data_IF_003045450406
#
_entry.id   IF_003045450406
#
_cell.length_a   1.000
_cell.length_b   1.000
_cell.length_c   1.000
_cell.angle_alpha   90.00
_cell.angle_beta   90.00
_cell.angle_gamma   90.00
#
_symmetry.space_group_name_H-M   'P 1'
#
loop_
_entity.id
_entity.type
_entity.pdbx_description
1 polymer ?
#
# COMPACT_ATOMS: atom_id res chain seq x y z
N UNK A 1 2.90 -0.41 -5.00
CA UNK A 1 3.55 -1.33 -4.31
C UNK A 1 3.28 -2.77 -4.27
N UNK A 2 1.62 -3.08 -4.90
CA UNK A 2 0.62 -3.80 -4.92
C UNK A 2 0.50 -4.48 -6.56
N UNK A 3 0.37 -3.63 -7.00
CA UNK A 3 -0.05 -3.72 -8.75
C UNK A 3 0.69 -2.71 -9.14
N UNK A 4 1.08 -1.71 -9.10
CA UNK A 4 1.91 -0.35 -9.80
C UNK A 4 2.70 0.01 -8.77
N UNK A 5 3.80 1.30 -8.90
CA UNK A 5 4.51 1.67 -8.34
C UNK A 5 5.79 1.15 -7.95
N UNK A 6 6.66 0.24 -8.16
CA UNK A 6 7.43 -0.64 -7.56
C UNK A 6 8.37 0.22 -6.69
N UNK A 7 7.91 -0.42 -5.25
CA UNK A 7 8.75 0.25 -4.02
C UNK A 7 8.04 1.42 -3.47
N UNK A 8 7.06 1.57 -4.04
CA UNK A 8 5.82 2.49 -3.82
C UNK A 8 5.97 4.19 -3.26
N UNK A 9 6.84 4.31 -4.66
CA UNK A 9 8.25 5.65 -4.30
C UNK A 9 7.63 6.89 -4.60
N UNK A 10 6.12 6.96 -5.16
CA UNK A 10 5.16 7.91 -5.22
C UNK A 10 5.14 8.76 -4.27
N UNK A 11 4.57 8.48 -3.43
CA UNK A 11 3.92 9.04 -2.15
C UNK A 11 5.28 9.77 -1.11
N UNK A 12 6.21 8.75 -1.23
CA UNK A 12 7.44 8.83 0.13
C UNK A 12 8.17 10.20 -0.69
N UNK A 13 8.61 10.24 -1.72
CA UNK A 13 9.44 11.57 -2.51
C UNK A 13 8.26 12.64 -2.88
N UNK A 14 7.06 13.11 -1.99
CA UNK A 14 6.08 14.08 -1.71
C UNK A 14 6.31 14.13 -0.56
N UNK A 15 6.51 12.89 0.63
CA UNK A 15 6.25 13.44 1.82
C UNK A 15 7.38 14.55 2.50
N UNK A 16 9.01 13.70 1.62
CA UNK A 16 10.11 14.09 1.68
C UNK A 16 9.87 15.84 0.98
N UNK A 17 9.79 15.90 0.35
CA UNK A 17 9.52 17.70 -0.78
C UNK A 17 8.33 18.28 0.40
N UNK A 18 7.58 17.74 1.14
CA UNK A 18 6.39 18.62 2.40
C UNK A 18 7.04 19.15 3.15
N UNK A 19 7.92 18.00 3.72
CA UNK A 19 8.59 18.11 5.20
C UNK A 19 9.80 19.10 4.98
N UNK A 20 10.81 18.73 3.39
CA UNK A 20 11.82 19.94 3.86
C UNK A 20 10.94 21.43 3.59
N UNK A 21 9.78 21.98 2.43
CA UNK A 21 9.40 22.98 2.67
C UNK A 21 8.82 23.45 4.15
N UNK A 22 8.28 22.76 4.85
CA UNK A 22 8.26 23.03 6.32
C UNK A 22 9.31 23.33 6.93
N UNK A 23 10.62 23.50 6.73
CA UNK A 23 11.99 23.23 7.36
C UNK A 23 12.60 22.58 7.94
N UNK A 24 11.79 21.03 8.22
CA UNK A 24 12.36 20.14 8.58
C UNK A 24 11.96 18.84 8.12
N UNK A 25 13.71 18.66 7.46
CA UNK A 25 13.83 17.84 6.42
C UNK A 25 13.71 16.30 7.46
N UNK A 26 13.32 15.78 6.53
CA UNK A 26 12.75 13.78 6.89
C UNK A 26 13.63 12.64 6.06
N UNK A 27 14.01 11.82 6.16
CA UNK A 27 14.41 11.01 5.64
C UNK A 27 13.57 10.01 5.22
N UNK A 28 13.69 9.41 3.80
CA UNK A 28 13.17 8.41 3.08
C UNK A 28 12.61 7.16 4.39
N UNK A 29 13.15 6.58 5.17
CA UNK A 29 12.63 5.92 6.18
C UNK A 29 11.69 6.70 7.00
N UNK A 30 12.03 7.83 7.57
CA UNK A 30 10.67 8.83 8.00
C UNK A 30 9.33 8.73 7.53
N UNK A 31 9.69 9.05 6.25
CA UNK A 31 8.81 9.51 5.34
C UNK A 31 7.77 8.09 4.75
N UNK A 32 8.22 6.95 5.03
CA UNK A 32 7.62 5.66 4.65
C UNK A 32 7.43 4.75 6.28
N UNK A 33 7.38 5.22 7.31
CA UNK A 33 7.43 4.17 8.51
C UNK A 33 5.49 4.59 8.46
N UNK A 34 4.97 5.70 8.52
CA UNK A 34 3.66 5.42 8.62
C UNK A 34 2.54 4.86 6.97
N UNK A 35 3.36 4.06 6.38
CA UNK A 35 3.15 4.00 4.91
C UNK A 35 1.25 2.95 4.65
N UNK A 36 0.56 3.28 3.86
CA UNK A 36 -0.85 2.55 3.99
C UNK A 36 -1.86 3.45 4.59
N UNK A 37 -1.59 4.31 4.94
CA UNK A 37 -2.42 5.31 5.64
C UNK A 37 -2.95 6.13 5.07
N UNK A 38 -3.91 7.16 5.25
CA UNK A 38 -4.58 8.19 4.94
C UNK A 38 -3.78 9.04 4.91
N UNK A 39 -3.48 9.81 4.05
CA UNK A 39 -2.45 10.98 3.77
C UNK A 39 -2.27 11.48 4.74
N UNK A 40 -3.61 12.60 4.88
CA UNK A 40 -3.22 13.44 6.34
C UNK A 40 -3.21 12.48 7.75
N UNK A 41 -3.23 11.53 7.85
CA UNK A 41 -3.22 10.77 9.59
C UNK A 41 -1.53 10.34 9.02
N UNK A 42 -1.24 10.38 7.74
CA UNK A 42 0.40 9.66 7.48
C UNK A 42 1.58 11.20 7.93
N UNK A 43 1.01 11.84 7.38
CA UNK A 43 1.51 13.16 8.06
C UNK A 43 2.09 13.38 9.44
N UNK A 44 0.30 13.57 9.93
CA UNK A 44 0.47 13.42 11.17
C UNK A 44 1.81 12.23 12.01
N UNK A 45 1.15 11.11 11.58
CA UNK A 45 2.46 10.12 12.12
C UNK A 45 3.79 10.73 12.10
N UNK A 46 3.70 10.95 11.04
CA UNK A 46 5.33 11.75 10.74
C UNK A 46 6.17 12.63 11.61
N UNK A 47 4.70 13.93 12.02
CA UNK A 47 5.09 14.74 13.30
C UNK A 47 5.34 14.06 14.48
N UNK A 48 4.98 12.79 14.80
CA UNK A 48 5.15 12.36 15.91
C UNK A 48 6.30 11.01 16.16
N UNK A 49 7.01 11.51 15.10
CA UNK A 49 8.32 10.28 14.92
C UNK A 49 9.37 11.19 16.12
N UNK A 50 9.61 10.88 17.54
CA UNK A 50 10.71 11.28 17.83
C UNK A 50 11.68 12.36 17.51
N UNK A 51 12.17 12.09 16.72
CA UNK A 51 13.61 12.65 15.63
C UNK A 51 13.11 13.92 15.24
N UNK A 52 11.75 13.55 14.27
CA UNK A 52 11.28 14.24 13.83
C UNK A 52 10.30 15.70 14.50
N UNK A 53 9.64 15.33 15.47
CA UNK A 53 8.96 15.98 16.25
C UNK A 53 10.25 17.09 16.90
N UNK A 54 11.70 16.34 17.50
CA UNK A 54 12.43 17.48 17.66
C UNK A 54 13.42 18.21 17.03
N UNK A 55 13.35 17.73 16.04
CA UNK A 55 13.84 18.91 14.38
C UNK A 55 12.76 19.94 14.22
N UNK A 56 11.44 19.58 14.38
CA UNK A 56 10.42 20.40 14.30
C UNK A 56 10.39 21.92 15.34
N UNK A 57 10.51 20.88 16.54
CA UNK A 57 10.68 22.30 17.99
C UNK A 57 12.00 22.89 17.77
N UNK A 58 12.82 22.13 17.55
CA UNK A 58 13.93 23.27 17.03
C UNK A 58 13.87 24.13 16.21
N UNK A 59 13.39 24.33 15.06
CA UNK A 59 12.95 24.91 13.73
C UNK A 59 12.01 25.82 14.51
N UNK A 60 10.73 25.62 14.83
CA UNK A 60 9.76 26.62 14.96
C UNK A 60 9.36 26.78 16.27
N UNK A 61 10.17 26.25 17.54
CA UNK A 61 9.88 26.97 18.98
C UNK A 61 8.59 26.35 19.60
N UNK A 62 8.18 25.14 18.58
CA UNK A 62 7.00 24.66 19.14
C UNK A 62 6.69 23.39 18.87
N UNK A 63 6.10 22.50 19.15
CA UNK A 63 5.86 21.28 18.92
C UNK A 63 4.73 21.17 17.42
N UNK A 64 4.76 20.52 16.51
CA UNK A 64 3.55 20.46 15.30
C UNK A 64 1.89 20.51 15.83
N UNK A 65 1.47 20.99 15.30
CA UNK A 65 -0.21 21.06 15.65
C UNK A 65 -1.07 20.89 14.19
N UNK A 66 -2.47 20.70 14.60
CA UNK A 66 -3.01 20.48 13.97
C UNK A 66 -3.16 21.50 12.63
N UNK A 67 -3.28 22.64 12.13
CA UNK A 67 -2.93 23.34 11.56
C UNK A 67 -1.56 22.84 10.79
N UNK A 68 -0.61 22.74 11.36
CA UNK A 68 0.36 22.50 10.70
C UNK A 68 0.29 21.17 9.62
N UNK A 69 -0.48 20.57 10.17
CA UNK A 69 -0.99 18.91 9.28
C UNK A 69 -1.52 19.47 8.42
N UNK A 70 -2.57 20.41 8.61
CA UNK A 70 -3.59 20.90 7.56
C UNK A 70 -2.84 21.59 6.81
N UNK A 71 -2.31 21.99 6.84
CA UNK A 71 -1.29 23.27 5.80
C UNK A 71 -0.15 22.17 5.03
N UNK A 72 0.93 21.35 5.93
CA UNK A 72 1.64 20.41 5.03
C UNK A 72 0.51 19.15 4.12
N UNK A 73 -0.69 18.59 4.24
CA UNK A 73 -1.80 17.83 3.55
C UNK A 73 -2.29 18.71 2.36
N UNK A 74 -2.26 19.90 2.44
CA UNK A 74 -2.95 21.07 1.48
C UNK A 74 -1.64 21.22 0.84
N UNK A 75 -0.26 20.92 0.82
CA UNK A 75 0.86 20.93 -0.08
C UNK A 75 1.36 19.82 -0.59
N UNK A 76 0.89 18.82 0.14
CA UNK A 76 1.15 17.37 -0.55
C UNK A 76 -0.11 17.15 -1.47
N UNK A 77 -1.28 17.53 -1.36
CA UNK A 77 -1.69 17.18 -2.77
C UNK A 77 -1.44 17.44 -4.20
N UNK A 78 -1.24 19.00 -4.14
CA UNK A 78 -0.66 19.05 -5.85
C UNK A 78 0.52 18.44 -5.95
N UNK A 79 1.16 18.22 -5.01
CA UNK A 79 2.62 17.70 -5.80
C UNK A 79 2.18 16.50 -5.84
N UNK A 80 1.39 15.71 -5.03
CA UNK A 80 1.14 13.82 -5.44
C UNK A 80 0.75 13.80 -6.79
N UNK A 81 -0.14 15.10 -7.22
CA UNK A 81 -1.26 14.52 -8.62
C UNK A 81 -0.27 15.30 -9.60
N UNK A 82 0.48 16.00 -9.30
CA UNK A 82 1.83 15.91 -10.49
C UNK A 82 2.68 14.78 -10.73
N UNK A 83 2.90 14.27 -9.92
CA UNK A 83 3.64 13.23 -9.99
C UNK A 83 3.05 11.72 -10.38
N UNK A 84 1.85 11.54 -10.37
CA UNK A 84 1.46 10.20 -10.01
C UNK A 84 1.99 9.83 -11.06
N UNK A 85 1.79 10.08 -12.59
CA UNK A 85 1.86 9.64 -14.00
C UNK A 85 3.45 8.76 -14.24
N UNK A 86 4.27 9.34 -13.61
CA UNK A 86 5.40 9.12 -13.60
C UNK A 86 5.81 7.93 -12.71
N UNK A 87 4.81 7.49 -12.07
CA UNK A 87 5.27 6.08 -10.85
C UNK A 87 4.07 5.36 -11.51
N UNK A 88 3.54 5.44 -12.26
CA UNK A 88 2.11 4.46 -12.99
C UNK A 88 2.80 3.17 -13.36
N UNK A 89 4.25 2.69 -13.37
CA UNK A 89 4.44 1.76 -13.94
C UNK A 89 3.74 0.40 -13.48
N UNK A 90 3.24 -0.77 -14.41
CA UNK A 90 3.16 -2.00 -13.99
C UNK A 90 4.07 -2.31 -13.30
N UNK A 91 3.46 -3.12 -11.94
CA UNK A 91 4.10 -4.21 -11.26
C UNK A 91 4.27 -5.36 -12.49
N UNK A 92 5.65 -6.19 -13.01
CA UNK A 92 5.96 -7.03 -13.25
C UNK A 92 5.06 -8.37 -12.85
N UNK A 93 4.45 -9.09 -13.81
CA UNK A 93 3.64 -9.59 -13.34
C UNK A 93 2.08 -10.07 -13.16
N UNK A 94 1.77 -8.69 -12.93
CA UNK A 94 0.60 -7.90 -12.92
C UNK A 94 -0.83 -8.52 -13.96
N UNK A 95 -0.61 -8.15 -15.00
CA UNK A 95 -1.44 -8.54 -15.80
C UNK A 95 -1.64 -9.98 -16.01
N UNK A 96 -0.72 -10.94 -16.35
CA UNK A 96 -0.37 -12.78 -16.37
C UNK A 96 -1.37 -13.14 -14.96
N UNK A 97 -1.19 -12.23 -13.98
CA UNK A 97 -1.97 -12.84 -12.93
C UNK A 97 -3.51 -12.37 -12.67
N UNK A 98 -3.51 -11.75 -13.33
CA UNK A 98 -5.34 -11.00 -13.14
C UNK A 98 -5.67 -11.60 -14.50
N UNK A 99 -5.24 -12.11 -15.48
CA UNK A 99 -5.69 -13.29 -16.48
C UNK A 99 -5.94 -14.21 -16.26
N UNK A 100 -4.95 -15.01 -15.14
CA UNK A 100 -5.18 -16.38 -14.36
C UNK A 100 -6.26 -16.28 -13.62
N UNK A 101 -6.34 -15.35 -12.36
CA UNK A 101 -7.73 -15.07 -11.79
C UNK A 101 -8.86 -14.89 -12.25
N UNK A 102 -9.45 -13.72 -13.06
CA UNK A 102 -10.19 -13.90 -14.28
C UNK A 102 -10.52 -15.09 -15.05
N UNK A 103 -9.82 -15.85 -15.42
CA UNK A 103 -10.10 -17.01 -16.15
C UNK A 103 -10.88 -18.04 -15.33
N UNK A 104 -10.22 -18.22 -14.14
CA UNK A 104 -10.82 -18.74 -12.68
C UNK A 104 -12.36 -18.29 -12.11
N UNK A 105 -12.59 -16.93 -12.71
CA UNK A 105 -14.00 -16.58 -12.52
C UNK A 105 -13.67 -15.73 -11.39
N UNK A 106 -12.73 -15.27 -10.56
CA UNK A 106 -12.13 -14.45 -9.20
C UNK A 106 -12.74 -12.95 -10.08
N UNK A 107 -13.56 -12.35 -9.18
CA UNK A 107 -13.43 -10.94 -9.11
C UNK A 107 -12.39 -10.14 -8.46
N UNK A 108 -11.87 -8.83 -9.45
CA UNK A 108 -10.86 -8.40 -8.47
C UNK A 108 -11.88 -6.90 -8.03
N UNK A 109 -11.13 -6.71 -6.96
CA UNK A 109 -11.35 -5.35 -6.12
C UNK A 109 -10.24 -4.77 -5.75
N UNK A 110 -10.10 -3.22 -5.58
CA UNK A 110 -8.94 -2.84 -5.33
C UNK A 110 -9.15 -1.78 -4.26
N UNK A 111 -8.21 -1.45 -3.14
CA UNK A 111 -8.15 -0.68 -2.29
C UNK A 111 -7.21 0.00 -2.26
N UNK A 112 -7.15 1.69 -2.17
CA UNK A 112 -6.40 2.32 -1.87
C UNK A 112 -6.39 3.64 -0.60
N UNK A 113 -5.10 4.04 0.12
CA UNK A 113 -4.90 5.12 0.71
C UNK A 113 -4.86 6.68 0.21
N UNK A 114 -4.68 6.32 -1.20
CA UNK A 114 -5.08 7.68 -1.83
C UNK A 114 -6.51 8.32 -1.92
N UNK A 115 -6.41 9.63 -2.10
CA UNK A 115 -7.85 10.78 -2.28
C UNK A 115 -8.63 10.14 -3.87
N UNK A 116 -9.60 10.09 -4.32
CA UNK A 116 -10.35 10.10 -4.63
C UNK A 116 -10.09 10.76 -6.31
N UNK A 117 -9.15 11.50 -6.39
CA UNK A 117 -8.48 12.45 -7.22
C UNK A 117 -7.47 11.84 -8.24
N UNK A 118 -6.38 11.44 -6.90
CA UNK A 118 -5.45 10.55 -7.04
C UNK A 118 -5.68 9.37 -7.82
N UNK A 119 -6.38 8.71 -7.16
CA UNK A 119 -7.11 7.24 -7.53
C UNK A 119 -7.63 7.28 -9.20
N UNK A 120 -8.33 8.38 -9.50
CA UNK A 120 -8.52 7.99 -11.00
C UNK A 120 -7.66 8.42 -11.59
N UNK A 121 -6.85 9.44 -11.58
CA UNK A 121 -4.82 9.27 -11.93
C UNK A 121 -4.44 8.13 -12.70
N UNK A 122 -4.58 7.25 -11.22
CA UNK A 122 -4.10 5.96 -11.45
C UNK A 122 -4.65 4.66 -11.62
N UNK A 123 -6.29 4.81 -12.25
CA UNK A 123 -6.93 4.23 -12.44
C UNK A 123 -6.97 3.83 -14.17
N UNK A 124 -6.76 5.45 -14.47
CA UNK A 124 -6.92 6.03 -16.09
C UNK A 124 -5.50 5.29 -16.43
N UNK A 125 -4.25 6.06 -15.76
CA UNK A 125 -2.85 4.88 -16.35
C UNK A 125 -2.52 3.26 -16.40
N UNK A 126 -3.19 2.56 -15.03
CA UNK A 126 -3.41 1.60 -15.27
C UNK A 126 -3.79 1.02 -16.22
N UNK A 127 -5.62 1.23 -16.87
CA UNK A 127 -5.86 0.95 -17.84
C UNK A 127 -5.62 1.49 -18.77
N UNK A 128 -4.76 2.26 -19.47
CA UNK A 128 -4.09 2.14 -20.08
C UNK A 128 -2.70 1.12 -20.66
N UNK A 129 -2.58 0.61 -19.33
CA UNK A 129 -1.62 -0.81 -19.83
C UNK A 129 -2.35 -2.21 -19.55
N UNK A 130 -4.03 -2.14 -19.19
CA UNK A 130 -4.33 -3.25 -19.23
C UNK A 130 -4.97 -3.69 -18.15
N UNK A 131 -4.49 -2.88 -16.94
CA UNK A 131 -5.31 -3.25 -16.00
C UNK A 131 -6.27 -2.47 -15.41
N UNK A 132 -7.45 -2.88 -15.14
CA UNK A 132 -8.71 -2.45 -14.70
C UNK A 132 -9.31 -3.43 -13.99
N UNK A 133 -8.90 -3.09 -12.45
CA UNK A 133 -10.36 -3.68 -11.36
C UNK A 133 -11.94 -3.96 -11.53
N UNK A 134 -12.22 -4.77 -10.89
CA UNK A 134 -14.33 -4.66 -11.24
C UNK A 134 -14.83 -3.64 -10.27
N UNK A 135 -13.68 -3.04 -9.43
CA UNK A 135 -14.44 -2.29 -8.23
C UNK A 135 -12.77 -1.80 -7.66
N UNK A 136 -13.33 -0.36 -7.30
CA UNK A 136 -12.40 0.22 -6.72
C UNK A 136 -12.73 1.51 -5.84
N UNK A 137 -12.30 1.16 -4.30
CA UNK A 137 -12.69 1.44 -3.12
C UNK A 137 -11.15 2.31 -2.67
N UNK A 138 -11.52 3.77 -2.49
CA UNK A 138 -10.54 4.51 -1.79
C UNK A 138 -10.14 5.47 -0.44
N UNK A 139 -9.66 5.85 0.20
CA UNK A 139 -9.92 6.04 1.73
C UNK A 139 -10.88 7.36 1.88
N UNK A 140 -11.40 7.82 0.85
CA UNK A 140 -12.21 9.30 0.63
C UNK A 140 -13.88 8.68 0.51
N UNK A 141 -13.97 7.11 0.34
CA UNK A 141 -15.35 6.94 -0.22
C UNK A 141 -15.76 6.03 1.24
N UNK A 142 -14.69 5.87 2.40
CA UNK A 142 -15.32 5.26 3.11
C UNK A 142 -15.03 5.77 4.57
N UNK A 143 -15.69 5.83 5.91
CA UNK A 143 -15.39 6.60 7.28
C UNK A 143 -14.33 6.75 8.16
N UNK A 144 -13.28 6.06 7.79
CA UNK A 144 -12.06 5.47 8.00
C UNK A 144 -11.60 4.16 7.31
N UNK A 145 -10.12 5.18 6.75
CA UNK A 145 -9.23 4.02 6.15
C UNK A 145 -8.44 3.07 7.08
N UNK A 146 -7.51 2.25 6.65
CA UNK A 146 -6.63 1.16 7.14
C UNK A 146 -6.33 1.71 8.55
N UNK A 147 -6.24 1.30 9.56
CA UNK A 147 -6.19 0.06 9.29
C UNK A 147 -7.78 -1.09 9.35
N UNK A 148 -8.96 0.16 9.45
CA UNK A 148 -10.33 -0.28 9.55
C UNK A 148 -10.77 -1.23 8.11
N UNK A 149 -11.34 -1.94 8.14
CA UNK A 149 -11.69 -2.92 7.33
C UNK A 149 -12.59 -2.45 6.29
N UNK A 150 -13.36 -1.40 5.73
CA UNK A 150 -13.97 -1.00 5.40
C UNK A 150 -14.37 -0.61 4.09
N UNK A 151 -12.73 -0.48 3.53
CA UNK A 151 -12.58 -0.65 1.92
C UNK A 151 -12.80 -1.90 1.49
N UNK A 152 -12.01 -2.62 2.15
CA UNK A 152 -12.33 -4.12 1.58
C UNK A 152 -13.78 -4.96 2.03
N UNK A 153 -14.11 -3.98 3.01
CA UNK A 153 -15.94 -5.00 2.85
C UNK A 153 -16.72 -3.93 1.93
N UNK A 154 -16.68 -2.52 1.67
CA UNK A 154 -17.45 -2.13 0.52
C UNK A 154 -17.20 -2.70 -0.73
N UNK A 155 -15.90 -3.33 -0.84
CA UNK A 155 -15.54 -3.74 -2.16
C UNK A 155 -16.16 -5.04 -2.31
N UNK A 156 -16.58 -6.15 -1.13
CA UNK A 156 -17.42 -6.96 -1.00
C UNK A 156 -18.74 -7.10 -1.58
N UNK A 157 -19.35 -5.94 -1.21
CA UNK A 157 -20.54 -5.29 -1.69
C UNK A 157 -20.77 -4.85 -2.61
N UNK A 158 -20.01 -4.24 -3.18
CA UNK A 158 -19.56 -4.01 -4.69
C UNK A 158 -19.43 -4.86 -5.59
N UNK A 159 -18.72 -6.00 -5.50
CA UNK A 159 -18.24 -6.90 -6.27
C UNK A 159 -19.30 -8.14 -5.90
N UNK A 160 -20.40 -7.56 -4.94
CA UNK A 160 -21.80 -8.77 -4.41
C UNK A 160 -21.31 -10.26 -4.39
N UNK A 161 -20.25 -10.37 -3.95
CA UNK A 161 -19.43 -11.86 -3.43
C UNK A 161 -19.42 -12.74 -1.60
N UNK A 162 -19.74 -13.43 -1.39
CA UNK A 162 -19.70 -14.26 0.04
C UNK A 162 -19.51 -14.89 -0.27
N UNK A 163 -18.67 -15.84 1.12
CA UNK A 163 -18.86 -15.20 2.26
C UNK A 163 -16.90 -14.31 2.24
N UNK A 164 -17.27 -13.60 2.87
CA UNK A 164 -16.16 -12.80 3.08
C UNK A 164 -14.72 -13.67 3.22
N UNK A 165 -15.28 -14.72 3.82
CA UNK A 165 -14.08 -15.91 4.13
C UNK A 165 -13.47 -16.49 2.71
N UNK A 166 -14.41 -16.20 1.75
CA UNK A 166 -13.70 -16.43 0.36
C UNK A 166 -12.83 -15.22 -0.17
N UNK A 167 -12.42 -14.17 0.27
CA UNK A 167 -11.94 -12.98 0.12
C UNK A 167 -10.48 -13.43 0.20
N UNK A 168 -9.56 -12.92 -0.54
CA UNK A 168 -7.75 -12.73 -0.60
C UNK A 168 -7.77 -11.33 -0.82
N UNK A 169 -7.00 -10.40 0.74
CA UNK A 169 -6.38 -9.52 0.74
C UNK A 169 -5.08 -9.15 0.20
N UNK A 170 -4.39 -8.65 -1.01
CA UNK A 170 -3.03 -9.20 -1.20
C UNK A 170 -2.76 -7.25 -1.00
N UNK A 171 -1.63 -7.38 -0.01
CA UNK A 171 -1.42 -5.83 0.14
C UNK A 171 0.91 -5.99 0.23
N UNK A 172 1.12 -4.75 0.05
CA UNK A 172 2.55 -4.62 0.45
C UNK A 172 2.59 -3.52 1.53
N UNK A 173 1.65 -3.18 2.30
CA UNK A 173 2.17 -2.30 3.50
C UNK A 173 1.19 -3.33 4.73
N UNK A 174 1.82 -3.12 5.54
CA UNK A 174 1.50 -3.50 7.49
C UNK A 174 -0.15 -3.40 7.64
N UNK A 175 -0.49 -1.85 7.24
CA UNK A 175 -2.10 -1.50 7.96
C UNK A 175 -3.00 -2.14 6.48
N UNK A 176 -2.18 -2.76 5.38
CA UNK A 176 -3.06 -3.31 4.01
C UNK A 176 -3.39 -4.62 4.80
N UNK A 177 -2.36 -5.52 5.57
CA UNK A 177 -2.67 -6.62 5.71
C UNK A 177 -3.30 -6.61 6.94
N UNK A 178 -3.39 -5.50 8.09
CA UNK A 178 -4.25 -5.81 9.12
C UNK A 178 -5.14 -5.27 8.51
N UNK A 179 -5.61 -4.40 7.88
CA UNK A 179 -7.47 -4.20 7.07
C UNK A 179 -7.93 -5.18 6.45
N UNK A 180 -7.00 -6.30 5.43
CA UNK A 180 -7.46 -7.94 5.27
C UNK A 180 -8.00 -8.21 6.41
N UNK A 181 -6.99 -8.67 7.31
CA UNK A 181 -7.59 -9.13 8.81
C UNK A 181 -8.78 -8.97 9.53
N UNK A 182 -8.95 -7.79 9.85
CA UNK A 182 -9.64 -7.01 10.47
C UNK A 182 -10.69 -7.01 9.67
N UNK A 183 -11.06 -7.22 7.93
CA UNK A 183 -12.29 -7.74 7.33
C UNK A 183 -12.42 -8.86 7.49
N UNK A 184 -11.88 -10.19 7.88
CA UNK A 184 -11.90 -11.63 8.30
C UNK A 184 -11.65 -12.39 6.88
N UNK A 185 -10.97 -11.56 5.77
CA UNK A 185 -10.27 -11.97 4.61
C UNK A 185 -9.21 -12.73 4.69
N UNK A 186 -8.71 -14.18 4.16
CA UNK A 186 -7.51 -14.54 3.51
C UNK A 186 -6.21 -13.50 3.46
N UNK A 187 -5.16 -13.01 4.09
CA UNK A 187 -3.86 -12.63 3.28
C UNK A 187 -2.33 -12.81 2.58
N UNK A 188 -2.04 -11.95 2.04
CA UNK A 188 -1.13 -12.39 1.31
C UNK A 188 -0.39 -10.90 0.95
N UNK A 189 0.56 -10.76 1.96
CA UNK A 189 1.89 -9.80 2.01
C UNK A 189 2.93 -10.22 0.85
N UNK A 190 2.85 -8.75 0.33
CA UNK A 190 4.29 -8.71 -0.93
C UNK A 190 5.25 -7.74 -0.18
N UNK A 191 6.32 -8.81 0.06
CA UNK A 191 7.72 -8.38 0.82
C UNK A 191 8.60 -7.43 0.08
N UNK A 192 8.61 -7.21 -1.36
CA UNK A 192 9.67 -6.70 -2.23
C UNK A 192 9.46 -5.68 -3.45
N UNK A 193 8.08 -5.87 -3.64
CA UNK A 193 7.53 -4.72 -4.62
C UNK A 193 7.23 -3.65 -4.26
N UNK A 194 6.81 -3.73 -2.89
CA UNK A 194 6.39 -2.12 -2.06
C UNK A 194 6.96 -1.61 -0.94
N UNK A 195 6.61 -1.08 -0.17
CA UNK A 195 6.94 -0.37 1.08
C UNK A 195 7.86 -0.71 1.82
N UNK A 196 8.31 -1.92 1.53
CA UNK A 196 8.85 -2.87 3.10
C UNK A 196 10.72 -2.69 2.01
N UNK A 197 10.49 -3.17 1.14
CA UNK A 197 12.04 -2.62 0.50
C UNK A 197 12.03 -1.40 -0.06
N UNK A 198 11.04 -0.21 -0.60
CA UNK A 198 11.30 0.42 -0.97
C UNK A 198 12.67 1.58 -1.98
N UNK A 199 12.34 0.87 -2.58
CA UNK A 199 13.21 1.03 -3.75
C UNK A 199 12.97 0.76 -5.11
N UNK A 200 12.94 2.02 -6.12
CA UNK A 200 12.54 1.41 -7.77
C UNK A 200 13.03 0.29 -7.88
N UNK A 201 12.48 -0.49 -9.06
CA UNK A 201 12.60 -1.91 -9.38
C UNK A 201 14.47 -1.90 -9.97
N UNK A 202 14.87 -1.38 -10.61
CA UNK A 202 16.12 -0.92 -11.24
C UNK A 202 17.03 -1.17 -9.84
N UNK A 203 17.00 -0.20 -9.00
CA UNK A 203 17.31 0.53 -7.97
C UNK A 203 17.44 -1.20 -6.82
N UNK A 204 16.72 -2.30 -6.72
CA UNK A 204 16.43 -3.37 -6.27
C UNK A 204 17.29 -4.42 -6.81
N UNK A 205 16.73 -4.51 -8.15
CA UNK A 205 17.75 -5.27 -8.87
C UNK A 205 19.61 -5.16 -8.94
N UNK A 206 19.80 -4.30 -8.94
CA UNK A 206 21.24 -3.35 -8.72
C UNK A 206 21.97 -3.97 -7.56
N UNK A 207 21.07 -4.05 -6.45
CA UNK A 207 21.82 -4.50 -5.10
C UNK A 207 22.37 -5.93 -5.30
N UNK A 208 23.71 -6.12 -4.82
CA UNK A 208 24.39 -7.17 -4.21
C UNK A 208 23.10 -8.30 -3.69
N UNK A 209 23.09 -9.41 -4.02
CA UNK A 209 22.49 -10.76 -3.33
C UNK A 209 22.29 -10.71 -1.96
N UNK A 210 23.70 -10.57 -1.40
CA UNK A 210 23.75 -10.73 0.17
C UNK A 210 22.82 -9.49 0.39
N UNK A 211 22.72 -8.74 0.31
CA UNK A 211 21.62 -6.94 0.44
C UNK A 211 20.75 -8.09 0.49
N UNK A 212 20.07 -8.00 -0.67
CA UNK A 212 18.67 -8.59 -1.45
C UNK A 212 18.11 -9.44 -0.29
N UNK A 213 19.11 -10.62 -0.05
CA UNK A 213 18.71 -11.62 0.83
C UNK A 213 18.16 -11.18 2.38
N UNK A 214 18.93 -9.89 2.95
CA UNK A 214 19.05 -9.23 4.17
C UNK A 214 17.64 -8.65 4.29
N UNK A 215 17.28 -7.55 3.14
CA UNK A 215 16.28 -6.94 3.31
C UNK A 215 15.10 -7.72 3.01
N UNK A 216 15.19 -8.67 2.18
CA UNK A 216 13.75 -9.58 1.54
C UNK A 216 13.33 -10.23 3.03
N UNK A 217 14.39 -10.82 4.02
CA UNK A 217 13.94 -12.09 5.30
C UNK A 217 13.20 -10.59 6.26
N UNK A 218 13.66 -9.57 6.28
CA UNK A 218 13.36 -8.48 7.19
C UNK A 218 11.66 -8.33 7.06
N UNK A 219 11.83 -7.83 5.44
CA UNK A 219 10.67 -7.87 5.42
C UNK A 219 9.48 -9.13 5.07
N UNK A 220 9.80 -10.14 5.16
CA UNK A 220 8.74 -11.36 5.30
C UNK A 220 8.64 -11.54 7.04
N UNK A 221 9.47 -11.26 7.47
CA UNK A 221 9.30 -11.18 8.93
C UNK A 221 8.07 -10.62 9.70
N UNK A 222 8.46 -9.03 8.52
CA UNK A 222 7.36 -7.97 9.53
C UNK A 222 6.15 -8.27 8.98
N UNK A 223 5.88 -8.88 8.02
CA UNK A 223 4.71 -9.22 6.98
C UNK A 223 4.06 -10.44 7.80
N UNK A 224 4.91 -11.47 8.43
CA UNK A 224 4.23 -12.48 9.39
C UNK A 224 4.28 -12.08 10.33
N UNK A 225 4.61 -10.99 11.05
CA UNK A 225 4.46 -10.54 12.64
C UNK A 225 3.10 -9.90 12.48
N UNK A 226 2.97 -9.12 11.27
CA UNK A 226 1.37 -8.33 11.16
C UNK A 226 0.29 -9.37 11.19
N UNK A 227 0.71 -10.67 10.60
CA UNK A 227 -0.59 -11.73 10.88
C UNK A 227 -0.85 -11.97 9.48
N UNK A 228 0.08 -11.89 8.27
CA UNK A 228 0.12 -12.16 6.34
C UNK A 228 -0.32 -13.82 6.79
N UNK A 229 -1.35 -14.38 6.02
CA UNK A 229 -1.62 -15.57 6.15
C UNK A 229 -0.04 -16.07 5.31
N UNK A 230 0.30 -15.63 4.42
CA UNK A 230 0.91 -16.04 3.10
C UNK A 230 1.76 -14.27 3.08
N UNK A 231 3.53 -14.63 2.54
CA UNK A 231 3.69 -13.74 2.13
C UNK A 231 4.70 -14.22 0.99
N UNK A 232 5.39 -13.40 -0.02
CA UNK A 232 5.64 -13.71 -1.23
C UNK A 232 6.87 -12.73 -1.74
N UNK A 233 7.40 -12.57 -2.29
CA UNK A 233 8.30 -11.42 -3.33
C UNK A 233 7.24 -10.22 -3.94
N UNK A 234 6.16 -10.59 -4.66
CA UNK A 234 5.69 -9.88 -5.54
C UNK A 234 4.41 -10.42 -5.62
N UNK A 235 3.33 -9.58 -6.76
CA UNK A 235 2.29 -10.15 -7.10
C UNK A 235 2.31 -11.50 -7.82
N UNK A 236 3.52 -11.73 -9.43
CA UNK A 236 3.67 -12.76 -9.97
C UNK A 236 4.12 -14.02 -8.97
N UNK A 237 3.85 -13.93 -8.15
CA UNK A 237 4.12 -14.97 -6.97
C UNK A 237 3.06 -15.82 -6.40
N UNK A 238 2.36 -14.93 -6.33
CA UNK A 238 0.72 -15.01 -5.40
C UNK A 238 0.08 -16.73 -5.90
N UNK A 239 0.19 -16.58 -6.71
CA UNK A 239 -0.83 -17.92 -7.26
C UNK A 239 -1.42 -18.97 -6.35
N UNK A 240 0.17 -19.88 -6.10
CA UNK A 240 0.31 -20.78 -5.47
C UNK A 240 -0.84 -20.48 -4.07
N UNK A 241 -0.42 -19.27 -3.80
CA UNK A 241 -1.18 -19.41 -2.28
C UNK A 241 -2.85 -19.12 -2.65
N UNK A 242 -3.32 -18.47 -3.54
CA UNK A 242 -4.97 -18.75 -4.19
C UNK A 242 -4.84 -20.61 -4.07
N UNK A 243 -4.12 -21.33 -4.59
CA UNK A 243 -4.32 -22.63 -4.39
C UNK A 243 -4.53 -23.10 -3.47
N UNK A 244 -3.46 -22.95 -2.56
CA UNK A 244 -3.85 -23.95 -0.77
C UNK A 244 -4.70 -23.02 -0.28
N UNK A 245 -5.32 -21.60 -0.56
CA UNK A 245 -6.37 -21.11 0.09
C UNK A 245 -7.53 -21.44 -0.72
N UNK A 246 -8.24 -22.38 -1.56
CA UNK A 246 -8.99 -22.86 -1.94
C UNK A 246 -9.09 -24.12 -1.64
N UNK A 247 -7.69 -24.91 -0.70
CA UNK A 247 -7.62 -26.25 -0.92
C UNK A 247 -8.20 -26.31 0.70
N UNK A 248 -7.92 -25.71 1.42
CA UNK A 248 -8.17 -24.90 2.79
C UNK A 248 -9.71 -24.64 3.12
N UNK A 249 -10.08 -23.80 2.08
CA UNK A 249 -11.77 -23.45 2.24
C UNK A 249 -12.27 -24.65 1.47
N UNK A 250 -11.92 -25.95 0.75
CA UNK A 250 -12.74 -26.50 0.83
C UNK A 250 -12.66 -27.91 1.82
N UNK A 251 -12.10 -27.43 2.93
CA UNK A 251 -11.78 -28.43 4.04
C UNK A 251 -12.52 -27.80 5.19
N UNK A 252 -13.30 -26.60 5.38
CA UNK A 252 -14.10 -25.77 5.99
C UNK A 252 -13.05 -24.55 6.86
N UNK A 253 -11.64 -24.54 6.46
CA UNK A 253 -10.81 -23.73 7.05
C UNK A 253 -11.11 -22.01 6.73
N UNK A 254 -10.96 -21.46 7.73
CA UNK A 254 -11.22 -20.24 7.83
C UNK A 254 -9.65 -19.17 7.85
N UNK A 255 -9.63 -17.69 7.31
CA UNK A 255 -8.45 -16.95 7.59
C UNK A 255 -7.78 -17.01 8.94
#
# INVERSE_FOLDING_TARGET
GTTMDFGCMAPAVVFVKVFERAGVPITMDEARAPMGAHKRVHIQKITEIPAVRARWESKHGRLPGEKDVDRMFADFVPLQLACLSEYSALIPGTLDVMKTLRARGIKIGSTTGYLREMTEINLRDAKRQGYEPDSTVCASDVPAGRPYPYMCLQNVINLQVSPVEACVKVDDTIPGIEEGLNAGMWTIGLAVSGDEIGLPLKDWQALPDAEKQTRRQRAYERMRMAGANYVVDTIAEMLPCFDDIETRLARGEKP
#
